data_IF_879299541439
#
_entry.id   IF_879299541439
#
_cell.length_a   1.000
_cell.length_b   1.000
_cell.length_c   1.000
_cell.angle_alpha   90.00
_cell.angle_beta   90.00
_cell.angle_gamma   90.00
#
_symmetry.space_group_name_H-M   'P 1'
#
loop_
_entity.id
_entity.type
_entity.pdbx_description
1 polymer ?
#
# COMPACT_ATOMS: atom_id res chain seq x y z
N UNK A 1 23.30 51.51 -2.70
CA UNK A 1 24.45 51.87 -2.75
C UNK A 1 25.73 51.13 -2.45
N UNK A 2 26.47 50.64 -2.82
CA UNK A 2 27.78 49.63 -2.66
C UNK A 2 28.17 48.80 -3.86
N UNK A 3 29.11 48.64 -4.45
CA UNK A 3 29.55 48.33 -5.37
C UNK A 3 31.20 46.94 -5.17
N UNK A 4 31.25 46.32 -5.87
CA UNK A 4 32.33 45.25 -6.33
C UNK A 4 32.23 43.84 -5.88
N UNK A 5 32.34 43.06 -6.90
CA UNK A 5 32.97 42.34 -7.84
C UNK A 5 34.12 41.46 -7.73
N UNK A 6 34.20 40.30 -7.77
CA UNK A 6 34.84 38.93 -7.59
C UNK A 6 35.05 37.97 -9.49
N UNK A 7 35.65 38.32 -9.90
CA UNK A 7 35.85 37.42 -11.24
C UNK A 7 36.42 36.01 -11.09
N UNK A 8 35.83 34.88 -11.61
CA UNK A 8 36.53 33.46 -12.28
C UNK A 8 36.24 32.93 -13.42
N UNK A 9 37.36 33.06 -14.50
CA UNK A 9 37.19 32.52 -15.32
C UNK A 9 38.12 31.69 -16.23
N UNK A 10 37.93 30.78 -17.46
CA UNK A 10 38.75 29.48 -17.42
C UNK A 10 38.17 28.52 -17.13
N UNK A 11 38.93 27.00 -17.16
CA UNK A 11 38.77 26.67 -18.35
C UNK A 11 39.16 24.65 -18.36
N UNK A 12 38.54 23.94 -19.20
CA UNK A 12 38.68 23.89 -20.72
C UNK A 12 38.27 22.18 -21.16
N UNK A 13 37.52 22.46 -22.34
CA UNK A 13 37.29 21.12 -23.17
C UNK A 13 38.13 20.52 -23.66
N UNK A 14 38.24 19.21 -23.34
CA UNK A 14 39.55 17.86 -24.37
C UNK A 14 38.54 17.29 -24.09
N UNK A 15 38.37 16.35 -25.65
CA UNK A 15 37.61 15.11 -26.25
C UNK A 15 38.72 14.46 -26.90
N UNK A 16 38.04 13.08 -27.84
CA UNK A 16 38.68 11.84 -28.38
C UNK A 16 39.48 10.75 -27.70
N UNK A 17 39.69 9.30 -27.74
CA UNK A 17 39.73 9.07 -29.62
C UNK A 17 39.04 7.71 -29.63
N UNK A 18 38.17 8.20 -30.96
CA UNK A 18 37.93 6.59 -30.73
C UNK A 18 39.19 5.51 -32.26
N UNK A 19 39.09 4.25 -31.82
CA UNK A 19 40.25 4.06 -32.96
C UNK A 19 39.58 2.83 -33.44
N UNK A 20 39.20 2.81 -34.71
CA UNK A 20 39.00 2.37 -35.94
C UNK A 20 40.01 1.78 -36.72
N UNK A 21 40.24 0.12 -36.77
CA UNK A 21 41.11 -0.34 -37.76
C UNK A 21 40.84 -1.15 -39.13
N UNK A 22 40.44 -0.73 -40.65
CA UNK A 22 40.75 -1.54 -41.45
C UNK A 22 42.15 -2.58 -41.80
N UNK A 23 42.33 -3.12 -43.02
CA UNK A 23 41.54 -2.94 -43.76
C UNK A 23 41.55 -4.45 -45.10
N UNK A 24 40.24 -3.66 -45.65
CA UNK A 24 40.49 -5.27 -47.24
C UNK A 24 42.19 -5.32 -47.99
N UNK A 25 42.21 -6.16 -48.29
CA UNK A 25 41.58 -7.26 -49.38
C UNK A 25 41.99 -8.01 -51.12
N UNK A 26 41.27 -9.08 -51.13
CA UNK A 26 41.78 -8.92 -52.88
C UNK A 26 41.30 -10.28 -53.01
N UNK A 27 40.60 -10.39 -54.31
CA UNK A 27 39.88 -11.80 -55.57
C UNK A 27 40.72 -11.86 -56.24
N UNK A 28 39.98 -12.80 -57.17
CA UNK A 28 38.99 -13.93 -56.82
C UNK A 28 39.56 -15.59 -58.43
N UNK A 29 39.58 -16.54 -57.99
CA UNK A 29 39.58 -17.98 -59.13
C UNK A 29 38.33 -18.73 -58.43
N UNK A 30 38.56 -19.29 -59.80
CA UNK A 30 37.54 -20.17 -58.96
C UNK A 30 37.51 -21.71 -59.96
N UNK A 31 36.15 -21.90 -59.03
CA UNK A 31 36.20 -23.93 -59.36
C UNK A 31 37.08 -25.07 -58.58
N UNK A 32 36.61 -25.92 -58.18
CA UNK A 32 35.37 -27.43 -58.48
C UNK A 32 34.44 -27.74 -57.21
N UNK A 33 33.15 -28.33 -57.30
CA UNK A 33 32.59 -28.64 -56.28
C UNK A 33 33.54 -29.87 -55.56
N UNK A 34 32.79 -30.65 -53.94
CA UNK A 34 32.76 -31.10 -53.57
C UNK A 34 31.76 -31.86 -53.09
N UNK A 35 31.40 -33.08 -52.81
CA UNK A 35 30.24 -34.10 -53.14
C UNK A 35 29.35 -33.43 -52.19
N UNK A 36 28.18 -34.37 -51.69
CA UNK A 36 27.18 -34.45 -50.36
C UNK A 36 27.75 -34.90 -49.05
N UNK A 37 27.48 -34.25 -48.01
CA UNK A 37 27.10 -34.89 -46.74
C UNK A 37 26.48 -33.80 -46.05
N UNK A 38 25.57 -34.58 -45.68
CA UNK A 38 24.09 -34.06 -44.85
C UNK A 38 24.16 -33.71 -43.69
N UNK A 39 24.46 -32.79 -42.88
CA UNK A 39 24.93 -32.90 -41.20
C UNK A 39 23.81 -32.95 -40.38
N UNK A 40 24.31 -33.54 -39.18
CA UNK A 40 22.87 -34.30 -38.24
C UNK A 40 22.23 -33.11 -37.75
N UNK A 41 20.79 -33.41 -37.83
CA UNK A 41 19.90 -32.66 -37.74
C UNK A 41 20.04 -31.64 -36.37
N UNK A 42 19.99 -30.69 -36.10
CA UNK A 42 19.79 -29.91 -34.77
C UNK A 42 18.56 -29.72 -33.58
N UNK A 43 17.97 -31.06 -34.01
CA UNK A 43 16.47 -30.96 -33.30
C UNK A 43 16.37 -31.87 -32.11
N UNK A 44 17.70 -32.68 -31.88
CA UNK A 44 17.58 -34.08 -30.60
C UNK A 44 18.02 -32.89 -29.49
N UNK A 45 18.22 -32.16 -29.31
CA UNK A 45 19.01 -31.15 -28.21
C UNK A 45 18.12 -30.23 -27.18
N UNK A 46 16.66 -30.08 -27.99
CA UNK A 46 15.81 -29.11 -27.36
C UNK A 46 15.18 -29.93 -25.85
N UNK A 47 16.16 -29.92 -25.21
CA UNK A 47 15.11 -30.77 -23.42
C UNK A 47 14.11 -29.18 -23.19
N UNK A 48 13.15 -29.90 -23.39
CA UNK A 48 12.26 -28.30 -23.12
C UNK A 48 12.54 -28.21 -21.53
N UNK A 49 12.62 -26.57 -21.38
CA UNK A 49 12.96 -25.81 -20.36
C UNK A 49 11.18 -26.57 -19.37
N UNK A 50 11.35 -26.18 -17.96
CA UNK A 50 9.93 -26.73 -17.58
C UNK A 50 9.76 -25.44 -17.77
N UNK A 51 7.88 -24.97 -17.80
CA UNK A 51 7.36 -23.71 -17.87
C UNK A 51 6.74 -23.27 -16.13
N UNK A 52 7.15 -22.45 -15.78
CA UNK A 52 7.17 -22.42 -14.43
C UNK A 52 5.58 -22.23 -14.46
N UNK A 53 5.44 -22.87 -13.46
CA UNK A 53 3.43 -23.18 -12.76
C UNK A 53 3.44 -21.81 -11.99
N UNK A 54 2.60 -20.70 -12.63
CA UNK A 54 2.40 -19.61 -12.03
C UNK A 54 1.40 -19.80 -10.81
N UNK A 55 2.15 -19.53 -9.45
CA UNK A 55 1.84 -20.22 -8.23
C UNK A 55 0.98 -18.59 -7.76
N UNK A 56 -0.75 -18.99 -8.03
CA UNK A 56 -1.47 -17.71 -7.41
C UNK A 56 -1.06 -18.02 -6.30
N UNK A 57 -1.14 -16.35 -5.67
CA UNK A 57 -0.63 -15.52 -4.52
C UNK A 57 -2.03 -15.93 -3.28
N UNK A 58 -1.43 -16.34 -2.35
CA UNK A 58 -2.57 -17.37 -1.34
C UNK A 58 -3.68 -16.29 -0.92
N UNK A 59 -4.71 -16.06 -0.36
CA UNK A 59 -5.42 -15.30 -0.09
C UNK A 59 -6.26 -15.65 1.45
N UNK A 60 -6.78 -14.64 2.10
CA UNK A 60 -7.63 -15.21 3.45
C UNK A 60 -8.61 -15.78 3.25
N UNK A 61 -8.71 -16.63 3.98
CA UNK A 61 -9.95 -17.35 4.14
C UNK A 61 -10.87 -17.33 5.17
N UNK A 62 -12.12 -17.50 4.88
CA UNK A 62 -12.63 -17.64 6.59
C UNK A 62 -12.19 -18.32 7.89
N UNK A 63 -12.70 -18.19 8.63
CA UNK A 63 -12.08 -18.71 9.99
C UNK A 63 -13.18 -19.77 9.98
N UNK A 64 -13.73 -21.07 11.03
CA UNK A 64 -14.72 -21.75 11.49
C UNK A 64 -15.69 -20.90 12.64
N UNK A 65 -15.15 -19.92 12.98
CA UNK A 65 -15.90 -18.86 14.29
C UNK A 65 -16.36 -17.43 13.37
N UNK A 66 -17.77 -17.38 13.66
CA UNK A 66 -18.21 -15.89 13.42
C UNK A 66 -19.16 -15.32 14.55
N UNK A 67 -19.01 -14.28 14.62
CA UNK A 67 -19.46 -13.42 15.69
C UNK A 67 -20.22 -12.32 14.50
N UNK A 68 -21.61 -12.26 14.86
CA UNK A 68 -22.41 -11.13 14.00
C UNK A 68 -22.24 -9.95 14.94
N UNK A 69 -21.84 -8.65 14.56
CA UNK A 69 -21.95 -7.26 15.06
C UNK A 69 -22.91 -6.67 14.31
N UNK A 70 -24.05 -6.95 13.53
CA UNK A 70 -25.21 -6.41 13.63
C UNK A 70 -25.58 -5.80 12.33
N UNK A 71 -26.00 -4.50 11.96
CA UNK A 71 -26.40 -3.38 10.85
C UNK A 71 -25.53 -2.33 11.78
N UNK A 72 -24.77 -1.78 10.07
CA UNK A 72 -24.02 -0.44 10.20
C UNK A 72 -24.80 0.32 9.09
N UNK A 73 -25.17 1.58 9.82
CA UNK A 73 -25.99 2.84 8.99
C UNK A 73 -25.26 4.21 9.43
N UNK A 74 -26.16 5.19 8.48
CA UNK A 74 -25.47 6.15 9.24
C UNK A 74 -26.17 6.55 10.44
N UNK A 75 -25.30 7.10 11.49
CA UNK A 75 -26.05 7.41 12.92
C UNK A 75 -26.07 6.28 13.47
N UNK A 76 -25.75 4.84 12.76
CA UNK A 76 -25.88 3.64 13.93
C UNK A 76 -24.41 2.84 13.79
N UNK A 77 -24.16 2.77 14.47
CA UNK A 77 -22.99 1.83 14.71
C UNK A 77 -22.91 0.34 15.14
N UNK A 78 -22.44 -0.49 14.66
CA UNK A 78 -22.31 -1.62 15.15
C UNK A 78 -21.26 -2.14 16.21
N UNK A 79 -21.58 -3.69 16.83
CA UNK A 79 -20.26 -4.06 17.54
C UNK A 79 -20.34 -5.30 17.95
N UNK A 80 -18.98 -6.23 17.72
CA UNK A 80 -18.86 -7.70 18.44
C UNK A 80 -17.49 -7.75 18.83
N UNK A 81 -17.89 -9.05 19.89
CA UNK A 81 -16.21 -8.87 20.25
C UNK A 81 -16.44 -10.42 20.78
N UNK A 82 -15.22 -11.04 20.56
CA UNK A 82 -14.67 -12.72 20.81
C UNK A 82 -13.40 -12.70 21.49
N UNK A 83 -12.62 -14.16 21.25
CA UNK A 83 -11.79 -14.35 21.62
C UNK A 83 -10.80 -15.29 20.81
N UNK A 84 -10.30 -14.71 20.41
CA UNK A 84 -9.49 -15.95 19.21
C UNK A 84 -9.28 -15.69 18.01
N UNK A 85 -9.21 -16.19 16.82
CA UNK A 85 -9.63 -16.28 15.46
C UNK A 85 -11.19 -16.30 15.09
N UNK A 86 -11.55 -15.51 14.74
CA UNK A 86 -13.02 -14.93 14.07
C UNK A 86 -13.58 -14.17 12.59
N UNK A 87 -14.87 -14.85 11.86
CA UNK A 87 -15.06 -13.91 11.20
C UNK A 87 -16.22 -12.72 12.15
N UNK A 88 -15.84 -11.61 11.85
CA UNK A 88 -17.21 -10.90 11.89
C UNK A 88 -17.96 -10.45 11.00
N UNK A 89 -19.23 -10.97 10.84
CA UNK A 89 -20.42 -10.44 9.81
C UNK A 89 -21.01 -9.35 10.59
N UNK A 90 -21.28 -8.71 9.35
CA UNK A 90 -22.43 -6.97 9.42
C UNK A 90 -23.08 -6.71 8.07
N UNK A 91 -23.59 -6.07 8.07
CA UNK A 91 -25.02 -5.42 7.50
C UNK A 91 -24.76 -4.45 7.30
N UNK A 92 -24.25 -3.51 5.55
CA UNK A 92 -23.73 -2.21 5.63
C UNK A 92 -24.83 -2.10 4.84
N UNK A 93 -26.01 -0.97 5.26
CA UNK A 93 -27.23 -0.08 4.95
C UNK A 93 -27.07 1.44 4.73
N UNK A 94 -26.69 1.61 3.20
CA UNK A 94 -26.00 3.06 2.88
C UNK A 94 -25.29 2.83 1.92
N UNK A 95 -24.93 3.94 1.09
CA UNK A 95 -23.61 3.79 0.29
C UNK A 95 -22.47 4.92 0.70
N UNK A 96 -21.95 4.70 1.79
CA UNK A 96 -20.49 5.06 2.72
C UNK A 96 -19.32 3.92 2.59
N UNK A 97 -18.40 4.38 2.91
CA UNK A 97 -17.34 3.09 3.74
C UNK A 97 -17.15 3.04 5.03
N UNK A 98 -16.88 1.96 5.64
CA UNK A 98 -17.19 1.44 7.00
C UNK A 98 -15.99 2.05 7.95
N UNK A 99 -15.75 2.47 9.01
CA UNK A 99 -14.60 2.72 9.60
C UNK A 99 -14.94 1.74 10.73
N UNK A 100 -13.70 0.81 11.10
CA UNK A 100 -13.50 -0.51 11.88
C UNK A 100 -12.71 0.18 12.88
N UNK A 101 -13.18 -0.41 14.08
CA UNK A 101 -12.20 0.28 15.12
C UNK A 101 -12.58 -0.97 15.77
N UNK A 102 -10.47 -1.07 16.26
CA UNK A 102 -10.45 -2.54 17.17
C UNK A 102 -9.83 -2.26 18.22
N UNK A 103 -10.18 -3.02 19.39
CA UNK A 103 -9.58 -3.07 20.76
C UNK A 103 -9.23 -4.64 21.02
N UNK A 104 -8.25 -4.92 20.58
CA UNK A 104 -7.37 -5.73 21.25
C UNK A 104 -6.01 -5.35 21.87
N UNK A 105 -6.52 -4.48 23.03
CA UNK A 105 -5.45 -4.09 23.96
C UNK A 105 -5.11 -5.14 24.97
N UNK A 106 -5.94 -6.19 25.28
CA UNK A 106 -6.00 -7.47 25.88
C UNK A 106 -5.08 -8.56 25.06
N UNK A 107 -4.91 -8.60 24.16
CA UNK A 107 -4.22 -9.64 23.16
C UNK A 107 -2.92 -9.93 23.23
N UNK A 108 -2.83 -11.05 22.70
CA UNK A 108 -1.01 -11.13 23.11
C UNK A 108 -0.70 -11.91 21.26
N UNK A 109 0.83 -12.23 21.24
CA UNK A 109 1.11 -12.46 19.80
C UNK A 109 0.72 -11.52 18.79
N UNK A 110 0.84 -11.58 17.68
CA UNK A 110 0.31 -11.10 16.49
C UNK A 110 -1.36 -10.99 16.43
N UNK A 111 -1.42 -9.95 16.09
CA UNK A 111 -3.05 -9.64 15.83
C UNK A 111 -3.26 -8.86 13.88
N UNK A 112 -4.00 -9.51 13.32
CA UNK A 112 -4.06 -9.08 11.74
C UNK A 112 -5.48 -8.89 11.50
N UNK A 113 -5.82 -7.94 10.85
CA UNK A 113 -7.55 -7.67 10.28
C UNK A 113 -7.41 -7.81 8.72
N UNK A 114 -8.41 -8.57 8.63
CA UNK A 114 -8.49 -8.78 6.81
C UNK A 114 -10.13 -9.06 6.79
N UNK A 115 -10.01 -9.28 5.49
CA UNK A 115 -11.21 -9.92 4.88
C UNK A 115 -11.33 -11.15 3.96
N UNK A 116 -12.10 -12.10 3.95
CA UNK A 116 -12.07 -12.84 3.21
C UNK A 116 -11.13 -13.16 1.60
N UNK A 117 -10.72 -13.73 0.64
CA UNK A 117 -10.40 -13.01 -0.65
C UNK A 117 -9.00 -12.31 -0.52
N UNK A 118 -9.00 -11.61 0.64
CA UNK A 118 -7.73 -10.83 0.37
C UNK A 118 -5.86 -10.92 0.18
N UNK A 119 -5.42 -10.66 -1.07
CA UNK A 119 -3.74 -11.00 -0.51
C UNK A 119 -3.24 -10.29 0.09
N UNK A 120 -3.83 -9.51 0.70
CA UNK A 120 -2.57 -8.57 2.18
C UNK A 120 -3.63 -7.89 3.04
N UNK A 121 -3.54 -8.55 4.62
CA UNK A 121 -4.41 -7.80 5.66
C UNK A 121 -4.87 -6.25 5.50
N UNK A 122 -5.49 -5.65 6.18
CA UNK A 122 -6.13 -4.05 6.03
C UNK A 122 -5.04 -3.94 7.63
N UNK A 123 -4.62 -4.72 8.24
CA UNK A 123 -3.02 -4.22 8.95
C UNK A 123 -2.74 -5.23 9.64
N UNK A 124 -1.39 -5.63 10.36
CA UNK A 124 -1.09 -6.99 11.15
C UNK A 124 0.27 -6.13 11.99
N UNK A 125 0.04 -6.42 13.04
CA UNK A 125 0.70 -5.61 14.33
C UNK A 125 0.89 -6.69 15.19
N UNK A 126 2.00 -6.77 16.07
CA UNK A 126 2.18 -7.70 17.53
C UNK A 126 1.34 -6.68 18.65
N UNK A 127 0.75 -7.35 19.50
CA UNK A 127 -0.29 -7.19 20.69
C UNK A 127 0.25 -6.69 21.64
N UNK A 128 0.20 -5.66 22.31
CA UNK A 128 -1.84 -5.09 22.26
C UNK A 128 -1.53 -4.25 21.20
N UNK A 129 -3.02 -4.04 20.67
CA UNK A 129 -3.39 -3.58 18.97
C UNK A 129 -4.00 -2.81 19.07
N UNK A 130 -4.73 -1.41 19.04
CA UNK A 130 -5.84 -0.71 18.88
C UNK A 130 -5.60 0.12 17.64
N UNK A 131 -6.50 0.13 17.13
CA UNK A 131 -6.23 1.17 15.44
C UNK A 131 -7.43 1.06 14.88
N UNK A 132 -7.99 1.71 13.82
CA UNK A 132 -8.93 1.97 12.89
C UNK A 132 -8.27 1.91 11.52
N UNK A 133 -9.28 0.62 10.66
CA UNK A 133 -8.94 0.77 9.49
C UNK A 133 -10.48 1.05 8.70
N UNK A 134 -10.48 1.41 7.62
CA UNK A 134 -11.17 1.79 6.01
C UNK A 134 -11.42 0.72 5.29
N UNK A 135 -12.74 0.64 5.06
CA UNK A 135 -13.38 -0.65 4.23
C UNK A 135 -14.54 -0.24 3.70
N UNK A 136 -14.73 -0.82 2.15
CA UNK A 136 -15.97 -0.40 1.57
C UNK A 136 -15.96 0.50 0.66
N UNK A 137 -15.02 0.83 0.30
CA UNK A 137 -14.60 2.30 -0.35
C UNK A 137 -14.70 2.29 -1.65
N UNK A 138 -15.52 1.16 -2.30
CA UNK A 138 -16.09 1.22 -3.88
C UNK A 138 -17.49 1.36 -4.09
N UNK A 139 -17.72 1.61 -5.12
CA UNK A 139 -19.31 1.98 -5.12
C UNK A 139 -19.43 0.24 -5.33
N UNK A 140 -20.89 -0.36 -5.24
CA UNK A 140 -21.79 -1.74 -5.00
C UNK A 140 -20.57 -2.70 -4.19
N UNK A 141 -20.22 -2.42 -3.43
CA UNK A 141 -19.64 -3.64 -2.02
C UNK A 141 -20.73 -4.05 -1.62
N UNK A 142 -21.23 -5.25 -1.47
CA UNK A 142 -21.98 -6.32 -1.45
C UNK A 142 -22.87 -5.60 0.34
N UNK A 143 -24.24 -5.79 0.95
CA UNK A 143 -24.79 -5.53 1.72
C UNK A 143 -24.27 -6.28 2.71
N UNK A 144 -24.13 -7.63 2.65
CA UNK A 144 -23.28 -8.83 4.12
C UNK A 144 -22.24 -8.87 3.61
N UNK A 145 -21.70 -8.37 5.01
CA UNK A 145 -19.56 -8.28 4.82
C UNK A 145 -19.39 -8.71 5.70
N UNK A 146 -18.62 -9.14 5.79
CA UNK A 146 -17.46 -9.73 6.44
C UNK A 146 -16.00 -9.66 6.42
N UNK A 147 -15.47 -9.46 8.00
CA UNK A 147 -14.00 -8.82 8.88
C UNK A 147 -13.90 -10.12 9.20
N UNK A 148 -12.15 -10.76 9.13
CA UNK A 148 -11.46 -11.50 9.45
C UNK A 148 -10.43 -10.86 10.88
N UNK A 149 -10.63 -11.12 12.25
CA UNK A 149 -10.02 -10.59 13.17
C UNK A 149 -9.26 -12.35 13.44
N UNK A 150 -7.89 -12.12 13.39
CA UNK A 150 -6.77 -13.00 14.06
C UNK A 150 -5.93 -12.54 15.10
N UNK A 151 -6.33 -13.08 15.83
CA UNK A 151 -6.12 -12.63 17.45
C UNK A 151 -5.62 -13.66 18.66
N UNK A 152 -4.42 -13.44 19.43
CA UNK A 152 -5.10 -14.50 20.59
C UNK A 152 -5.38 -13.83 21.74
N UNK A 153 -6.72 -14.14 22.47
CA UNK A 153 -6.60 -13.31 23.56
C UNK A 153 -8.14 -12.70 23.16
N UNK A 154 -9.18 -11.90 24.29
CA UNK A 154 -9.97 -11.34 24.06
C UNK A 154 -9.97 -9.33 23.13
N UNK A 155 -10.96 -9.61 22.09
CA UNK A 155 -10.87 -8.45 21.40
C UNK A 155 -12.44 -7.65 21.43
N UNK A 156 -12.36 -6.25 20.91
CA UNK A 156 -13.87 -6.00 20.31
C UNK A 156 -13.83 -5.11 18.79
N UNK A 157 -14.60 -5.05 17.96
CA UNK A 157 -14.59 -4.04 16.99
C UNK A 157 -15.44 -3.65 17.02
N UNK A 158 -15.22 -2.27 16.66
CA UNK A 158 -16.68 -1.48 16.37
C UNK A 158 -16.92 -0.60 14.46
N UNK A 159 -17.83 -0.92 14.21
CA UNK A 159 -18.16 -0.54 12.65
C UNK A 159 -19.03 1.02 12.73
N UNK A 160 -18.76 1.36 12.05
CA UNK A 160 -19.78 2.58 11.90
C UNK A 160 -19.44 3.87 10.67
N UNK A 161 -20.03 4.32 10.00
CA UNK A 161 -19.80 5.25 8.59
C UNK A 161 -19.03 5.70 9.02
N UNK A 162 -18.50 6.55 7.95
CA UNK A 162 -17.36 7.48 7.78
C UNK A 162 -17.57 8.58 8.40
N UNK A 163 -18.93 8.61 7.82
CA UNK A 163 -19.23 9.83 8.06
C UNK A 163 -20.06 10.50 9.04
N UNK A 164 -19.73 9.17 9.91
CA UNK A 164 -20.13 9.42 11.77
C UNK A 164 -18.70 9.89 12.23
N UNK A 165 -17.44 9.54 12.33
CA UNK A 165 -16.67 9.94 12.70
C UNK A 165 -16.06 11.13 12.92
N UNK A 166 -15.76 11.34 14.07
CA UNK A 166 -15.54 12.65 15.03
C UNK A 166 -14.58 13.38 13.83
N UNK A 167 -14.63 14.69 13.49
CA UNK A 167 -13.72 15.43 13.11
C UNK A 167 -12.87 15.89 13.78
N UNK A 168 -11.20 16.11 13.42
CA UNK A 168 -10.08 16.59 13.93
C UNK A 168 -9.92 18.17 13.10
N UNK A 169 -9.07 18.53 13.45
CA UNK A 169 -8.30 19.87 12.80
C UNK A 169 -6.84 19.80 13.39
N UNK A 170 -6.15 20.60 12.68
CA UNK A 170 -4.68 20.62 12.66
C UNK A 170 -3.38 19.71 13.24
N UNK A 171 -2.76 19.90 13.42
CA UNK A 171 -1.48 18.48 13.66
C UNK A 171 -1.78 17.13 14.18
N UNK A 172 -2.33 16.34 13.88
CA UNK A 172 -2.69 14.85 14.39
C UNK A 172 -1.33 14.36 14.28
N UNK A 173 -0.81 13.07 15.96
CA UNK A 173 -0.46 12.37 15.75
C UNK A 173 -0.69 10.67 16.48
N UNK A 174 0.25 9.75 16.11
CA UNK A 174 -0.21 8.80 16.94
C UNK A 174 0.83 7.52 16.04
N UNK A 175 0.68 6.08 16.43
CA UNK A 175 0.98 4.62 16.59
C UNK A 175 0.31 3.91 15.68
N UNK A 176 0.83 3.46 15.01
CA UNK A 176 -0.36 2.04 14.31
C UNK A 176 -1.41 2.71 13.04
N UNK A 177 -2.27 2.11 12.85
CA UNK A 177 -3.49 2.70 11.78
C UNK A 177 -4.04 3.57 12.40
N UNK A 178 -4.64 3.69 11.30
CA UNK A 178 -5.62 4.89 12.07
C UNK A 178 -6.80 5.37 10.97
N UNK A 179 -7.72 6.26 11.25
CA UNK A 179 -8.83 6.90 10.07
C UNK A 179 -9.35 8.02 10.90
N UNK A 180 -8.77 9.09 10.17
CA UNK A 180 -9.05 10.53 10.73
C UNK A 180 -10.49 11.25 9.50
N UNK A 181 -10.85 12.02 10.11
CA UNK A 181 -11.73 13.25 9.40
C UNK A 181 -11.37 14.67 9.60
N UNK A 182 -9.83 15.48 8.37
CA UNK A 182 -9.47 15.87 8.62
C UNK A 182 -10.30 17.40 8.23
N UNK A 183 -10.87 18.31 9.01
CA UNK A 183 -11.89 19.40 8.88
C UNK A 183 -11.27 20.65 8.25
N UNK A 184 -9.88 21.18 8.06
CA UNK A 184 -9.37 22.07 7.94
C UNK A 184 -9.47 21.87 6.37
N UNK A 185 -9.91 23.18 5.84
CA UNK A 185 -10.17 23.87 4.75
C UNK A 185 -8.56 24.32 4.02
N UNK A 186 -7.71 23.33 3.63
CA UNK A 186 -6.58 23.50 3.20
C UNK A 186 -5.90 23.16 2.23
N UNK A 187 -5.32 23.39 0.83
CA UNK A 187 -4.31 22.31 -0.05
C UNK A 187 -3.35 21.46 0.18
N UNK A 188 -3.13 21.77 1.24
CA UNK A 188 -2.03 20.45 1.52
C UNK A 188 -1.75 19.77 3.10
N UNK A 189 -1.32 18.85 3.11
CA UNK A 189 -0.87 17.95 4.02
C UNK A 189 0.55 17.59 4.45
N UNK A 190 1.54 18.25 5.39
CA UNK A 190 2.65 17.93 5.48
C UNK A 190 2.46 16.16 6.61
N UNK A 191 3.25 15.23 6.11
CA UNK A 191 3.13 13.74 6.71
C UNK A 191 4.60 13.76 7.03
N UNK A 192 5.06 13.19 8.14
CA UNK A 192 6.03 13.25 8.78
C UNK A 192 5.36 11.20 9.54
N UNK A 193 6.63 10.22 9.49
CA UNK A 193 6.40 9.10 9.27
C UNK A 193 8.08 8.30 9.59
N UNK A 194 8.35 7.44 11.38
CA UNK A 194 9.10 6.46 11.46
C UNK A 194 8.55 5.33 11.50
N UNK A 195 9.42 4.20 11.28
CA UNK A 195 8.53 2.76 11.22
C UNK A 195 9.30 1.95 12.34
N UNK A 196 8.31 1.29 12.83
CA UNK A 196 8.20 0.44 14.25
C UNK A 196 9.63 -0.54 13.95
N UNK A 197 9.94 -0.91 12.38
CA UNK A 197 10.94 -1.76 12.03
C UNK A 197 11.31 -1.50 10.87
N UNK A 198 12.61 -2.59 10.40
CA UNK A 198 13.22 -2.63 8.94
C UNK A 198 11.91 -2.95 7.77
N UNK A 199 10.91 -3.48 8.39
CA UNK A 199 10.13 -4.44 7.44
C UNK A 199 8.62 -3.50 7.53
N UNK A 200 8.48 -2.41 8.62
CA UNK A 200 7.82 -1.87 8.24
C UNK A 200 7.05 -0.51 7.10
N UNK A 201 6.17 -0.29 6.46
CA UNK A 201 5.54 0.84 5.66
C UNK A 201 4.39 1.90 6.31
N UNK A 202 4.43 3.09 5.32
CA UNK A 202 3.38 4.13 6.04
C UNK A 202 2.68 3.99 3.89
N UNK A 203 1.03 3.66 4.64
CA UNK A 203 0.40 3.78 3.24
C UNK A 203 -0.52 5.19 3.82
N UNK A 204 -0.62 6.62 2.79
CA UNK A 204 -1.83 7.43 3.40
C UNK A 204 -2.58 6.90 2.49
N UNK A 205 -4.45 7.13 2.41
CA UNK A 205 -5.30 7.25 1.31
C UNK A 205 -5.80 8.74 1.81
N UNK A 206 -6.06 9.35 1.20
CA UNK A 206 -6.73 11.07 1.36
C UNK A 206 -8.02 10.74 0.47
N UNK A 207 -9.64 10.66 1.12
CA UNK A 207 -9.86 10.55 0.47
C UNK A 207 -10.79 12.27 0.68
N UNK A 208 -10.93 12.97 -0.46
CA UNK A 208 -11.18 14.56 -0.63
C UNK A 208 -12.95 14.39 -1.33
N UNK A 209 -13.47 16.10 -1.25
CA UNK A 209 -14.46 15.98 -2.38
C UNK A 209 -13.90 16.07 -3.90
N UNK A 210 -12.63 15.72 -4.21
CA UNK A 210 -12.45 15.03 -5.41
C UNK A 210 -12.49 13.80 -5.63
N UNK A 211 -12.85 13.38 -6.44
CA UNK A 211 -13.03 11.73 -7.32
C UNK A 211 -12.49 10.74 -7.10
N UNK A 212 -10.87 11.83 -6.67
CA UNK A 212 -9.56 10.72 -6.98
C UNK A 212 -8.71 10.55 -5.72
N UNK A 213 -8.96 9.62 -5.33
CA UNK A 213 -8.29 9.32 -3.78
C UNK A 213 -6.65 9.70 -3.97
N UNK A 214 -6.21 10.84 -2.77
CA UNK A 214 -4.37 10.67 -3.17
C UNK A 214 -3.58 9.66 -2.19
N UNK A 215 -2.95 8.69 -2.96
CA UNK A 215 -2.46 7.56 -2.36
C UNK A 215 -0.52 8.29 -2.16
N UNK A 216 -0.58 7.77 -1.01
CA UNK A 216 1.33 7.85 -0.80
C UNK A 216 1.89 7.41 0.54
N UNK A 217 3.09 6.54 0.33
CA UNK A 217 3.65 5.90 1.26
C UNK A 217 5.00 5.65 0.76
N UNK A 218 5.70 5.40 1.86
CA UNK A 218 7.10 4.56 1.99
C UNK A 218 7.37 3.19 2.49
N UNK A 219 8.36 2.47 2.78
CA UNK A 219 9.08 1.63 3.81
C UNK A 219 10.25 2.29 5.01
N UNK A 220 10.59 3.74 3.99
CA UNK A 220 11.82 4.33 4.81
C UNK A 220 10.64 5.35 6.00
N UNK A 221 11.77 6.31 7.15
CA UNK A 221 11.32 6.97 7.61
C UNK A 221 11.18 8.48 6.65
N UNK A 222 10.16 9.08 6.16
CA UNK A 222 10.03 10.60 5.66
C UNK A 222 9.18 11.66 6.84
N UNK A 223 9.56 13.08 5.76
CA UNK A 223 8.96 14.34 6.02
C UNK A 223 8.61 14.40 4.52
N UNK A 224 7.27 14.69 4.68
CA UNK A 224 6.97 14.72 3.10
C UNK A 224 5.99 15.57 2.75
N UNK A 225 5.76 16.74 1.94
CA UNK A 225 3.65 17.57 1.25
C UNK A 225 3.58 16.99 0.38
N UNK A 226 2.33 16.88 0.79
CA UNK A 226 1.69 16.73 -0.49
C UNK A 226 0.04 17.20 -0.70
N UNK A 227 0.09 17.47 -1.99
CA UNK A 227 -0.99 18.68 -2.72
C UNK A 227 -2.29 17.24 -2.17
N UNK A 228 -3.20 18.07 -1.63
CA UNK A 228 -4.63 17.38 -1.14
C UNK A 228 -5.62 18.36 -1.02
N UNK A 229 -6.88 18.11 -1.49
CA UNK A 229 -8.30 18.94 -1.32
C UNK A 229 -8.68 18.85 -0.05
N UNK A 230 -8.63 19.12 0.99
CA UNK A 230 -8.94 19.10 2.46
C UNK A 230 -9.94 19.92 2.79
N UNK A 231 -11.23 19.89 3.08
CA UNK A 231 -11.25 18.72 4.16
C UNK A 231 -11.65 17.49 3.84
N UNK A 232 -11.32 16.46 4.44
CA UNK A 232 -11.28 14.98 3.64
C UNK A 232 -10.83 13.86 4.87
N UNK A 233 -11.56 12.45 4.61
CA UNK A 233 -10.76 11.33 5.29
C UNK A 233 -9.79 10.59 4.92
N UNK A 234 -8.35 10.62 5.66
CA UNK A 234 -7.62 10.21 5.33
C UNK A 234 -7.40 8.67 6.46
N UNK A 235 -7.17 7.87 5.58
CA UNK A 235 -6.94 6.48 6.38
C UNK A 235 -5.04 6.25 6.11
N UNK A 236 -4.71 5.40 7.35
CA UNK A 236 -3.19 5.36 7.72
C UNK A 236 -3.14 3.86 8.04
N UNK A 237 -2.30 3.02 7.07
CA UNK A 237 -1.57 1.93 7.32
C UNK A 237 -0.75 1.97 7.48
N UNK A 238 0.11 1.82 8.66
CA UNK A 238 1.37 1.04 9.32
C UNK A 238 1.91 0.76 10.69
N UNK A 239 2.49 0.32 10.79
CA UNK A 239 2.74 -0.37 12.58
C UNK A 239 3.93 1.06 13.28
N UNK A 240 3.95 1.91 12.73
CA UNK A 240 4.94 2.77 13.17
C UNK A 240 4.61 3.97 13.53
N UNK A 241 5.30 5.47 14.06
CA UNK A 241 4.90 6.50 14.61
C UNK A 241 4.26 7.23 13.21
N UNK A 242 3.76 8.75 13.43
CA UNK A 242 3.15 9.16 12.68
C UNK A 242 2.65 10.40 12.85
N UNK A 243 3.21 11.79 12.27
CA UNK A 243 2.60 12.98 12.44
C UNK A 243 1.96 13.51 10.71
N UNK A 244 0.56 13.69 11.12
CA UNK A 244 0.00 14.62 9.63
C UNK A 244 -0.60 15.95 10.33
N UNK A 245 -0.02 17.50 9.48
CA UNK A 245 -0.42 18.68 9.90
C UNK A 245 -1.16 18.79 8.15
N UNK A 246 -2.42 19.17 8.16
CA UNK A 246 -2.93 20.19 7.05
C UNK A 246 -2.12 21.53 7.40
N UNK A 247 -1.76 22.39 6.24
CA UNK A 247 -1.06 23.44 5.79
C UNK A 247 -1.61 24.09 4.63
N UNK A 248 -1.31 25.69 4.86
CA UNK A 248 -1.83 26.25 3.47
C UNK A 248 -0.93 25.99 2.27
#
# INVERSE_FOLDING_TARGET
>A
MGIRRGWGLAGTIVAAVLLVSGCAGSAPEATPSPTHTTPPRIEDLITPTPTPTATVPATAEPVAQTVDAGVVAEGTSASASGSGPSNVAYQRQGEFAVVMNIDCSACTGTTTVTEPGRMSPFGEMAAPMSGSFLKDVFKNDPVNQTLIVLAEGPWTVTLQSWNDIPSVSGAQSGIGPAVLFLSDDVPRLTVDYAPASADDSFSGRVFTTSDSPKLFGNTEAFSEVYDVDLPGVMAIQTNGTWMVTPTP
#
